data_IF_209070392994
#
_entry.id   IF_209070392994
#
_cell.length_a   1.000
_cell.length_b   1.000
_cell.length_c   1.000
_cell.angle_alpha   90.00
_cell.angle_beta   90.00
_cell.angle_gamma   90.00
#
_symmetry.space_group_name_H-M   'P 1'
#
loop_
_entity.id
_entity.type
_entity.pdbx_description
1 polymer ?
#
# COMPACT_ATOMS: atom_id res chain seq x y z
N UNK A 1 -45.10 52.95 -10.53
CA UNK A 1 -43.48 53.19 -10.07
C UNK A 1 -43.32 51.57 -9.11
N UNK A 2 -42.46 51.00 -10.31
CA UNK A 2 -41.93 49.65 -9.62
C UNK A 2 -40.52 50.37 -8.86
N UNK A 3 -40.62 49.88 -7.66
CA UNK A 3 -38.63 49.80 -7.25
C UNK A 3 -38.66 48.08 -7.65
N UNK A 4 -37.43 48.14 -8.38
CA UNK A 4 -36.63 47.09 -8.19
C UNK A 4 -36.06 46.56 -6.49
N UNK A 5 -36.43 45.46 -6.50
CA UNK A 5 -35.49 45.06 -5.36
C UNK A 5 -33.62 44.58 -5.90
N UNK A 6 -33.29 45.15 -5.15
CA UNK A 6 -31.64 44.93 -5.27
C UNK A 6 -31.28 43.50 -4.52
N UNK A 7 -31.20 42.59 -5.16
CA UNK A 7 -30.45 41.65 -4.33
C UNK A 7 -29.29 41.13 -4.43
N UNK A 8 -28.22 41.66 -3.29
CA UNK A 8 -27.00 41.31 -3.57
C UNK A 8 -26.80 39.78 -3.08
N UNK A 9 -26.27 39.19 -3.95
CA UNK A 9 -25.88 38.17 -3.91
C UNK A 9 -24.48 38.03 -3.63
N UNK A 10 -24.03 37.61 -2.36
CA UNK A 10 -22.55 37.47 -1.68
C UNK A 10 -22.29 36.16 -2.62
N UNK A 11 -21.26 35.70 -3.68
CA UNK A 11 -21.02 34.25 -3.64
C UNK A 11 -19.86 34.52 -3.04
N UNK A 12 -19.53 33.78 -1.34
CA UNK A 12 -18.05 33.22 -0.87
C UNK A 12 -17.20 32.23 -2.12
N UNK A 13 -16.95 32.56 -2.62
CA UNK A 13 -15.71 31.70 -3.53
C UNK A 13 -14.96 31.29 -2.35
N UNK A 14 -14.98 30.30 -2.21
CA UNK A 14 -13.92 29.63 -1.19
C UNK A 14 -12.72 29.22 -1.99
N UNK A 15 -11.89 30.63 -2.29
CA UNK A 15 -10.46 30.23 -2.83
C UNK A 15 -9.83 29.03 -2.45
N UNK A 16 -9.40 27.54 -2.74
CA UNK A 16 -9.27 26.70 -2.31
C UNK A 16 -7.05 26.99 -2.74
N UNK A 17 -6.18 28.07 -2.23
CA UNK A 17 -5.27 27.97 -2.42
C UNK A 17 -4.24 26.98 -1.83
N UNK A 18 -4.52 26.07 -2.95
CA UNK A 18 -3.13 24.74 -2.80
C UNK A 18 -1.83 25.52 -3.38
N UNK A 19 -0.81 26.24 -2.84
CA UNK A 19 0.05 26.58 -3.21
C UNK A 19 1.19 26.28 -1.99
N UNK A 20 1.30 25.29 -1.69
CA UNK A 20 2.57 25.17 -1.19
C UNK A 20 3.69 24.25 -1.43
N UNK A 21 4.76 24.95 -1.88
CA UNK A 21 5.25 24.10 -2.89
C UNK A 21 6.05 22.86 -1.62
N UNK A 22 5.62 21.82 -2.29
CA UNK A 22 6.26 20.44 -1.18
C UNK A 22 7.21 20.00 -1.57
N UNK A 23 8.41 20.71 -1.12
CA UNK A 23 9.87 20.19 -1.30
C UNK A 23 9.94 18.94 -0.07
N UNK A 24 9.40 17.70 -0.83
CA UNK A 24 10.27 16.73 0.21
C UNK A 24 11.76 16.84 0.27
N UNK A 25 12.41 16.85 1.80
CA UNK A 25 14.08 17.01 1.66
C UNK A 25 14.74 16.11 0.72
N UNK A 26 15.37 16.29 -0.10
CA UNK A 26 16.38 15.59 -0.87
C UNK A 26 16.61 13.88 -0.23
N UNK A 27 17.09 14.00 0.46
CA UNK A 27 17.61 12.87 1.64
C UNK A 27 16.25 11.53 1.89
N UNK A 28 14.72 12.25 1.70
CA UNK A 28 13.33 11.60 1.44
C UNK A 28 13.86 10.69 0.66
N UNK A 29 13.91 11.61 -0.95
CA UNK A 29 13.95 11.38 -2.76
C UNK A 29 14.83 10.15 -2.75
N UNK A 30 14.30 9.37 -3.71
CA UNK A 30 15.19 8.43 -4.12
C UNK A 30 15.53 8.75 -5.64
N UNK A 31 16.88 9.08 -5.51
CA UNK A 31 17.43 9.55 -6.65
C UNK A 31 17.91 8.95 -8.00
N UNK A 32 17.07 7.45 -7.82
CA UNK A 32 17.66 6.37 -8.49
C UNK A 32 16.32 5.51 -9.23
N UNK A 33 15.24 6.51 -9.30
CA UNK A 33 13.92 6.08 -10.16
C UNK A 33 13.38 7.85 -10.73
N UNK A 34 13.95 8.32 -11.57
CA UNK A 34 13.27 9.63 -12.19
C UNK A 34 12.50 8.78 -13.16
N UNK A 35 11.47 8.30 -13.05
CA UNK A 35 10.55 8.23 -14.22
C UNK A 35 10.24 6.96 -14.40
N UNK A 36 8.54 6.39 -14.10
CA UNK A 36 8.25 5.00 -15.13
C UNK A 36 9.01 3.63 -14.81
N UNK A 37 8.21 2.78 -15.67
CA UNK A 37 8.42 1.40 -16.40
C UNK A 37 9.16 2.06 -17.66
N UNK A 38 10.16 2.02 -18.29
CA UNK A 38 10.79 2.78 -19.01
C UNK A 38 10.81 1.71 -20.33
N UNK A 39 9.98 0.84 -20.49
CA UNK A 39 10.43 -0.58 -21.64
C UNK A 39 8.93 -0.98 -21.52
N UNK A 40 8.05 -0.59 -21.60
CA UNK A 40 6.61 -1.41 -21.44
C UNK A 40 6.18 -1.72 -23.48
N UNK A 41 5.82 -2.62 -23.47
CA UNK A 41 5.02 -2.47 -24.95
C UNK A 41 3.92 -1.62 -25.19
N UNK A 42 3.61 -1.22 -26.31
CA UNK A 42 2.39 -0.27 -26.78
C UNK A 42 0.99 -0.90 -26.22
N UNK A 43 1.02 -1.89 -26.15
CA UNK A 43 -0.58 -2.56 -25.37
C UNK A 43 -0.75 -3.53 -24.49
N UNK A 44 0.11 -2.88 -23.46
CA UNK A 44 -0.26 -3.29 -21.83
C UNK A 44 -1.39 -3.58 -21.20
N UNK A 45 -2.06 -4.24 -21.04
CA UNK A 45 -3.09 -4.31 -19.89
C UNK A 45 -2.94 -4.02 -18.64
N UNK A 46 -3.80 -3.31 -17.84
CA UNK A 46 -3.76 -3.18 -16.78
C UNK A 46 -2.73 -2.24 -15.91
N UNK A 47 -2.42 -2.36 -14.95
CA UNK A 47 -1.89 -0.64 -14.41
C UNK A 47 -0.87 -1.24 -13.41
N UNK A 48 0.66 -0.92 -13.61
CA UNK A 48 2.13 -1.16 -12.62
C UNK A 48 1.35 -0.40 -10.83
N UNK A 49 0.39 -0.02 -11.09
CA UNK A 49 -0.07 0.83 -9.83
C UNK A 49 -1.10 0.71 -9.05
N UNK A 50 -1.09 0.44 -7.86
CA UNK A 50 -2.13 0.09 -6.53
C UNK A 50 -3.72 1.04 -6.86
N UNK A 51 -2.82 2.15 -6.86
CA UNK A 51 -3.91 3.18 -7.86
C UNK A 51 -3.31 4.07 -8.97
N UNK A 52 -4.29 4.31 -9.80
CA UNK A 52 -3.79 4.73 -11.15
C UNK A 52 -3.57 6.65 -11.19
N UNK A 53 -4.54 7.02 -10.27
CA UNK A 53 -4.62 8.25 -9.78
C UNK A 53 -3.92 8.84 -8.48
N UNK A 54 -3.04 10.06 -9.11
CA UNK A 54 -2.19 10.45 -7.53
C UNK A 54 -3.72 11.07 -6.90
N UNK A 55 -3.53 11.02 -5.09
CA UNK A 55 -4.70 11.45 -4.40
C UNK A 55 -3.74 12.28 -3.42
N UNK A 56 -4.62 13.12 -2.68
CA UNK A 56 -4.07 13.97 -1.27
C UNK A 56 -3.46 12.73 -0.57
N UNK A 57 -2.28 12.63 -0.12
CA UNK A 57 -1.71 11.97 1.02
C UNK A 57 -1.07 12.57 1.83
N UNK A 58 -0.21 11.90 2.78
CA UNK A 58 0.90 12.67 3.46
C UNK A 58 1.97 11.30 3.79
N UNK A 59 3.75 11.97 3.59
CA UNK A 59 4.62 11.52 4.01
C UNK A 59 5.07 11.90 5.68
N UNK A 60 5.51 10.81 6.30
CA UNK A 60 5.68 10.95 7.80
C UNK A 60 7.58 10.37 7.10
N UNK A 61 8.23 11.32 8.21
CA UNK A 61 9.44 11.22 8.22
C UNK A 61 9.75 11.57 10.01
N UNK A 62 10.21 9.98 10.68
CA UNK A 62 10.17 10.53 12.18
C UNK A 62 10.76 11.43 12.56
N UNK A 63 9.99 12.39 13.10
CA UNK A 63 9.70 13.13 14.47
C UNK A 63 10.11 14.60 13.09
N UNK A 64 9.60 14.71 12.63
CA UNK A 64 8.94 15.71 11.24
C UNK A 64 7.46 15.57 11.24
N UNK A 65 6.99 17.44 10.82
CA UNK A 65 5.23 17.46 10.81
C UNK A 65 5.59 16.55 9.04
N UNK A 66 4.20 16.19 9.18
CA UNK A 66 4.08 15.16 7.70
C UNK A 66 3.87 16.42 6.62
N UNK A 67 4.80 16.08 5.50
CA UNK A 67 4.64 16.54 4.67
C UNK A 67 3.00 16.00 3.38
N UNK A 68 2.30 17.32 3.54
CA UNK A 68 1.11 16.60 2.65
C UNK A 68 1.54 17.15 1.13
N UNK A 69 1.02 15.56 0.27
CA UNK A 69 1.01 15.89 -1.10
C UNK A 69 0.18 14.81 -2.33
N UNK A 70 0.43 15.00 -3.36
CA UNK A 70 -0.23 14.09 -4.43
C UNK A 70 0.60 12.87 -4.71
N UNK A 71 0.13 11.73 -3.99
CA UNK A 71 0.75 10.29 -3.60
C UNK A 71 -0.01 9.44 -4.85
N UNK A 72 1.00 8.72 -4.78
CA UNK A 72 0.40 7.17 -5.82
C UNK A 72 1.28 6.20 -5.31
N UNK A 73 0.66 4.71 -5.19
CA UNK A 73 1.86 3.55 -4.83
C UNK A 73 1.97 3.29 -6.31
N UNK A 74 3.28 2.73 -6.76
CA UNK A 74 3.72 1.72 -7.71
C UNK A 74 3.72 0.44 -7.56
N UNK A 75 3.01 -0.74 -7.41
CA UNK A 75 2.94 -1.94 -7.10
C UNK A 75 4.25 -2.63 -7.43
N UNK A 76 4.23 -2.42 -8.91
CA UNK A 76 5.30 -2.99 -9.51
C UNK A 76 6.77 -2.72 -9.14
N UNK A 77 6.95 -1.45 -9.12
CA UNK A 77 8.05 -1.22 -8.40
C UNK A 77 8.47 -0.88 -6.93
N UNK A 78 7.24 -1.46 -6.34
CA UNK A 78 7.05 -1.37 -4.97
C UNK A 78 7.79 0.08 -4.06
N UNK A 79 7.26 1.02 -5.10
CA UNK A 79 7.88 2.27 -4.39
C UNK A 79 6.62 3.94 -4.33
N UNK A 80 6.50 4.43 -3.53
CA UNK A 80 5.76 5.62 -3.21
C UNK A 80 6.14 7.21 -4.42
N UNK A 81 4.98 7.13 -5.15
CA UNK A 81 5.93 8.44 -6.35
C UNK A 81 4.92 9.55 -5.64
N UNK A 82 5.88 10.64 -5.74
CA UNK A 82 4.60 12.02 -5.06
C UNK A 82 4.82 12.74 -6.47
N UNK A 83 3.60 13.64 -6.58
CA UNK A 83 3.85 14.67 -7.90
C UNK A 83 3.93 16.11 -7.25
N UNK A 84 5.41 16.63 -8.27
CA UNK A 84 5.32 17.69 -7.70
C UNK A 84 5.42 18.89 -8.51
N UNK A 85 5.92 20.03 -8.46
CA UNK A 85 6.09 21.06 -10.10
C UNK A 85 7.21 20.63 -10.98
N UNK A 86 8.32 19.94 -10.37
CA UNK A 86 9.54 19.64 -10.94
C UNK A 86 9.13 18.03 -11.69
N UNK A 87 8.09 17.73 -11.44
CA UNK A 87 7.71 15.92 -12.31
C UNK A 87 7.01 15.48 -11.16
N UNK A 88 7.24 14.33 -11.20
CA UNK A 88 7.03 12.75 -10.30
C UNK A 88 8.38 12.59 -9.42
N UNK A 89 8.60 12.80 -8.15
CA UNK A 89 10.05 11.92 -7.43
C UNK A 89 9.21 10.65 -6.79
N UNK A 90 10.24 9.90 -6.23
CA UNK A 90 10.11 8.60 -5.38
C UNK A 90 10.53 8.42 -4.13
N UNK A 91 9.70 8.13 -3.14
CA UNK A 91 10.37 8.29 -1.59
C UNK A 91 11.31 6.83 -1.26
N UNK A 92 12.49 7.31 -0.88
CA UNK A 92 13.28 6.60 -0.72
C UNK A 92 13.10 5.59 0.50
N UNK A 93 13.26 4.34 0.73
CA UNK A 93 12.29 2.99 1.19
C UNK A 93 14.07 3.19 2.21
N UNK A 94 13.19 3.50 3.48
CA UNK A 94 13.70 3.90 4.90
C UNK A 94 12.84 3.81 5.71
N UNK A 95 12.56 2.41 6.87
CA UNK A 95 12.04 2.44 8.03
C UNK A 95 11.35 3.50 8.93
N UNK A 96 12.80 4.72 8.62
CA UNK A 96 11.89 6.17 9.41
C UNK A 96 11.02 6.70 8.38
N UNK A 97 10.65 6.09 7.03
CA UNK A 97 9.93 7.23 6.10
C UNK A 97 8.38 6.27 6.34
N UNK A 98 6.94 7.07 6.44
CA UNK A 98 5.79 5.85 5.82
C UNK A 98 5.33 7.07 4.96
N UNK A 99 3.78 6.24 4.50
CA UNK A 99 2.98 7.16 3.76
C UNK A 99 1.34 6.59 4.90
N UNK A 100 0.78 7.94 4.41
CA UNK A 100 -0.93 7.63 4.00
C UNK A 100 -1.24 8.01 2.73
N UNK A 101 -2.39 7.10 2.35
CA UNK A 101 -2.89 7.06 0.55
C UNK A 101 -3.99 7.07 0.92
N UNK A 102 -5.25 7.33 0.39
CA UNK A 102 -6.60 6.95 0.55
C UNK A 102 -6.72 6.12 1.74
N UNK A 103 -5.78 7.09 3.26
CA UNK A 103 -6.16 6.12 4.21
C UNK A 103 -5.83 4.82 4.83
N UNK A 104 -5.17 4.29 3.76
CA UNK A 104 -4.15 3.34 4.21
C UNK A 104 -2.86 3.82 4.52
N UNK A 105 -2.42 2.80 5.69
CA UNK A 105 -0.89 3.47 6.12
C UNK A 105 0.17 2.46 5.27
N UNK A 106 1.16 3.34 4.36
CA UNK A 106 1.96 2.54 3.87
C UNK A 106 3.12 2.57 4.63
N UNK A 107 4.13 1.31 5.40
CA UNK A 107 5.29 1.60 5.87
C UNK A 107 6.26 0.36 5.81
N UNK A 108 7.52 0.72 6.02
CA UNK A 108 8.53 -0.32 5.44
C UNK A 108 8.95 -1.16 6.74
N UNK A 109 8.85 -2.49 6.02
CA UNK A 109 9.07 -3.61 7.03
C UNK A 109 9.77 -4.61 6.97
N UNK A 110 10.34 -5.69 7.62
CA UNK A 110 11.63 -6.38 6.95
C UNK A 110 10.29 -7.67 7.24
N UNK A 111 10.74 -8.25 6.24
CA UNK A 111 9.63 -9.95 5.87
C UNK A 111 11.23 -11.00 5.58
N UNK A 112 10.43 -12.09 5.37
CA UNK A 112 11.67 -13.15 5.23
C UNK A 112 10.64 -13.94 3.70
N UNK A 113 12.07 -13.97 3.10
CA UNK A 113 11.59 -14.24 1.54
C UNK A 113 12.71 -15.36 1.09
N UNK A 114 12.52 -16.57 0.61
CA UNK A 114 13.15 -17.61 0.19
C UNK A 114 14.62 -17.78 1.15
N UNK A 115 14.35 -17.52 2.18
CA UNK A 115 15.62 -17.49 3.68
C UNK A 115 16.56 -16.54 3.58
N UNK A 116 16.19 -15.05 2.84
CA UNK A 116 16.88 -13.83 2.89
C UNK A 116 16.02 -12.72 3.44
N UNK A 117 16.32 -12.16 4.44
CA UNK A 117 15.69 -10.69 4.96
C UNK A 117 15.32 -9.75 3.75
N UNK A 118 14.28 -9.29 3.74
CA UNK A 118 14.12 -8.13 2.49
C UNK A 118 13.37 -7.12 3.45
N UNK A 119 13.29 -5.85 2.54
CA UNK A 119 12.08 -4.69 3.17
C UNK A 119 11.56 -4.42 1.87
N UNK A 120 9.99 -3.80 2.24
CA UNK A 120 9.31 -3.41 1.07
C UNK A 120 8.29 -2.57 1.86
N UNK A 121 7.07 -1.95 0.95
CA UNK A 121 6.08 -1.20 1.45
C UNK A 121 5.10 -2.27 2.22
N UNK A 122 4.31 -2.32 2.73
CA UNK A 122 2.93 -2.88 3.60
C UNK A 122 2.09 -2.09 3.89
N UNK A 123 0.63 -2.03 3.64
CA UNK A 123 0.18 -1.19 4.07
C UNK A 123 -0.52 -2.20 5.41
N UNK A 124 -0.63 -1.62 6.50
CA UNK A 124 -0.65 -1.85 7.93
C UNK A 124 -2.22 -2.08 8.34
N UNK A 125 -2.73 -3.41 8.78
CA UNK A 125 -4.26 -3.78 8.78
C UNK A 125 -5.18 -3.06 9.81
N UNK A 126 -3.65 -3.44 11.31
CA UNK A 126 -3.92 -3.30 12.65
C UNK A 126 -3.16 -3.03 13.28
N UNK A 127 -3.35 -2.14 14.39
CA UNK A 127 -1.73 -1.83 15.26
C UNK A 127 -1.71 -2.86 16.73
N UNK A 128 -0.71 -2.85 17.31
CA UNK A 128 -0.45 -3.91 18.36
C UNK A 128 0.86 -4.72 18.05
N UNK A 129 1.48 -5.52 19.04
CA UNK A 129 2.42 -6.48 18.93
C UNK A 129 2.40 -7.25 17.76
N UNK A 130 1.04 -8.26 17.63
CA UNK A 130 1.25 -8.81 15.81
C UNK A 130 0.72 -8.10 15.22
N UNK A 131 0.78 -7.73 13.90
CA UNK A 131 0.16 -6.92 13.11
C UNK A 131 -0.10 -7.71 11.89
N UNK A 132 -1.38 -7.50 11.69
CA UNK A 132 -1.64 -8.24 9.57
C UNK A 132 -1.18 -7.04 9.15
N UNK A 133 -0.28 -7.48 7.69
CA UNK A 133 0.13 -6.49 6.74
C UNK A 133 0.16 -7.00 5.64
N UNK A 134 -0.58 -5.85 4.30
CA UNK A 134 -0.88 -6.55 3.39
C UNK A 134 0.30 -6.06 2.57
N UNK A 135 1.24 -6.89 1.40
CA UNK A 135 2.13 -6.39 0.68
C UNK A 135 1.32 -6.35 -0.87
N UNK A 136 0.70 -4.94 -0.95
CA UNK A 136 0.42 -4.60 -2.41
C UNK A 136 1.46 -4.69 -3.32
N UNK A 137 0.97 -5.73 -4.36
CA UNK A 137 2.22 -5.99 -5.47
C UNK A 137 1.45 -6.52 -6.75
N UNK A 138 2.42 -5.73 -7.89
CA UNK A 138 2.16 -6.46 -9.40
C UNK A 138 3.15 -6.82 -9.96
N UNK A 139 2.78 -8.02 -11.28
CA UNK A 139 3.42 -8.56 -11.81
C UNK A 139 3.07 -8.24 -13.27
N UNK A 140 4.76 -8.11 -13.83
CA UNK A 140 4.43 -7.86 -15.25
C UNK A 140 4.28 -9.25 -16.32
N UNK A 141 3.39 -9.85 -16.80
CA UNK A 141 3.49 -10.78 -17.68
C UNK A 141 3.67 -10.31 -19.13
N UNK A 142 4.26 -10.90 -20.06
CA UNK A 142 4.72 -10.71 -20.95
C UNK A 142 3.84 -11.23 -21.70
N UNK A 143 3.67 -10.82 -23.29
CA UNK A 143 2.43 -11.23 -24.28
C UNK A 143 3.30 -12.47 -24.70
N UNK A 144 2.12 -12.96 -25.31
CA UNK A 144 2.40 -14.52 -25.52
C UNK A 144 1.48 -14.82 -26.73
N UNK A 145 2.25 -15.14 -28.64
CA UNK A 145 2.07 -14.79 -29.72
C UNK A 145 1.00 -16.44 -29.53
N UNK A 146 0.29 -16.10 -30.20
CA UNK A 146 -0.82 -17.76 -30.65
C UNK A 146 0.22 -18.95 -31.26
N UNK A 147 0.76 -19.66 -30.87
CA UNK A 147 1.00 -20.99 -31.00
C UNK A 147 0.15 -21.94 -32.37
N UNK A 148 -1.01 -21.83 -32.74
CA UNK A 148 -2.02 -22.42 -33.13
C UNK A 148 -2.89 -21.27 -33.56
N UNK A 149 -3.11 -21.87 -34.88
CA UNK A 149 -4.86 -21.47 -35.75
C UNK A 149 -5.76 -21.25 -34.59
N UNK A 150 -6.04 -22.49 -33.52
CA UNK A 150 -7.42 -22.18 -32.23
C UNK A 150 -6.61 -21.56 -31.74
N UNK A 151 -5.54 -20.98 -30.76
CA UNK A 151 -5.28 -19.97 -29.78
C UNK A 151 -5.22 -18.80 -30.21
N UNK A 152 -5.50 -17.53 -29.44
CA UNK A 152 -5.71 -16.12 -29.47
C UNK A 152 -4.72 -15.83 -28.85
N UNK A 153 -3.51 -14.80 -29.46
CA UNK A 153 -2.81 -13.82 -29.09
C UNK A 153 -3.13 -13.12 -27.65
N UNK A 154 -2.02 -13.59 -26.51
CA UNK A 154 -2.10 -12.87 -25.26
C UNK A 154 -1.79 -11.88 -24.91
N UNK A 155 -1.89 -10.37 -24.68
CA UNK A 155 -1.00 -9.53 -24.86
C UNK A 155 -0.78 -9.31 -23.26
N UNK A 156 0.55 -8.47 -23.32
CA UNK A 156 1.60 -7.89 -21.98
C UNK A 156 0.32 -7.59 -20.92
N UNK A 157 0.57 -7.69 -20.10
CA UNK A 157 -0.32 -7.25 -18.35
C UNK A 157 0.06 -7.30 -17.55
N UNK A 158 -0.38 -6.13 -17.07
CA UNK A 158 -0.15 -6.05 -15.01
C UNK A 158 -0.93 -7.35 -14.48
N UNK A 159 -0.65 -8.15 -13.97
CA UNK A 159 -1.49 -9.32 -12.66
C UNK A 159 -1.45 -8.42 -11.37
N UNK A 160 -2.21 -8.78 -10.24
CA UNK A 160 -2.20 -8.72 -8.91
C UNK A 160 -1.04 -9.77 -8.54
N UNK A 161 -0.30 -9.60 -7.57
CA UNK A 161 0.57 -10.20 -6.74
C UNK A 161 0.65 -10.08 -5.40
N UNK A 162 -0.69 -9.82 -4.85
CA UNK A 162 -0.92 -9.20 -3.32
C UNK A 162 -0.46 -10.79 -2.44
N UNK A 163 0.26 -9.98 -1.34
CA UNK A 163 0.33 -11.07 -0.45
C UNK A 163 0.41 -10.95 1.18
N UNK A 164 0.07 -11.61 2.17
CA UNK A 164 -0.27 -11.17 3.61
C UNK A 164 1.00 -11.62 4.38
N UNK A 165 1.21 -10.66 5.67
CA UNK A 165 2.58 -11.07 6.33
C UNK A 165 1.63 -10.65 7.60
N UNK A 166 2.23 -11.89 8.68
CA UNK A 166 2.10 -11.43 9.84
C UNK A 166 3.70 -11.28 10.76
N UNK A 167 3.95 -10.00 11.23
CA UNK A 167 4.84 -9.58 11.91
C UNK A 167 4.31 -9.25 13.45
N UNK A 168 5.20 -9.94 14.38
CA UNK A 168 5.63 -9.62 15.67
C UNK A 168 6.67 -8.69 16.01
N UNK A 169 6.57 -8.31 17.36
CA UNK A 169 7.78 -7.63 18.09
C UNK A 169 8.90 -8.00 17.71
N UNK A 170 10.10 -7.30 17.28
CA UNK A 170 11.45 -7.88 16.76
C UNK A 170 11.76 -9.03 15.58
N UNK A 171 10.75 -9.58 15.50
CA UNK A 171 10.74 -10.28 13.95
C UNK A 171 10.31 -10.04 12.98
N UNK A 172 11.25 -10.23 11.62
CA UNK A 172 10.99 -10.02 10.17
C UNK A 172 9.13 -10.73 10.33
N UNK A 173 8.39 -10.01 9.67
CA UNK A 173 7.56 -10.81 8.73
C UNK A 173 7.31 -12.30 7.97
N UNK A 174 6.13 -12.95 8.52
CA UNK A 174 6.40 -14.17 8.06
C UNK A 174 4.74 -14.04 6.70
N UNK A 175 5.23 -14.33 5.72
CA UNK A 175 4.07 -14.36 4.60
C UNK A 175 2.93 -16.15 5.28
N UNK A 176 1.94 -15.30 5.03
CA UNK A 176 0.84 -16.23 5.22
C UNK A 176 -0.60 -16.47 4.04
N UNK A 177 -1.17 -17.82 4.14
CA UNK A 177 -2.00 -17.62 3.11
C UNK A 177 -3.41 -17.44 4.48
N UNK A 178 -4.85 -16.38 4.27
CA UNK A 178 -5.67 -16.83 4.97
C UNK A 178 -6.63 -18.14 5.06
N UNK A 179 -5.68 -19.01 6.06
CA UNK A 179 -6.54 -19.66 6.52
C UNK A 179 -5.50 -20.30 8.12
N UNK A 180 -6.33 -20.45 8.96
CA UNK A 180 -5.98 -21.03 10.34
C UNK A 180 -4.56 -21.54 10.60
N UNK A 181 -4.00 -22.38 9.77
CA UNK A 181 -2.64 -23.01 9.59
C UNK A 181 -1.21 -21.80 10.34
N UNK A 182 -1.38 -21.28 8.80
CA UNK A 182 -0.30 -20.53 8.51
C UNK A 182 -0.64 -19.17 9.41
N UNK A 183 -1.70 -19.00 10.11
CA UNK A 183 -1.72 -17.65 10.62
C UNK A 183 -1.12 -18.09 12.08
N UNK A 184 -1.58 -18.90 12.69
CA UNK A 184 -1.40 -19.46 14.04
C UNK A 184 0.61 -20.33 13.61
N UNK A 185 0.71 -20.38 12.73
CA UNK A 185 2.06 -20.93 13.18
C UNK A 185 2.94 -20.02 12.51
N UNK A 186 2.50 -18.29 12.19
CA UNK A 186 3.35 -16.76 12.30
C UNK A 186 3.31 -16.75 13.57
N UNK A 187 2.92 -17.06 14.60
CA UNK A 187 2.79 -16.52 15.79
C UNK A 187 4.08 -16.90 16.46
N UNK A 188 5.18 -16.31 17.15
CA UNK A 188 6.21 -16.98 18.09
C UNK A 188 5.28 -17.92 19.82
N UNK A 189 4.51 -17.58 19.62
CA UNK A 189 3.61 -17.93 21.20
C UNK A 189 2.29 -18.07 21.42
N UNK A 190 1.43 -18.63 22.49
CA UNK A 190 0.35 -18.49 22.31
C UNK A 190 -0.81 -18.85 21.70
N UNK A 191 0.05 -19.63 21.00
CA UNK A 191 -0.68 -20.74 19.98
C UNK A 191 -2.09 -21.40 19.82
N UNK A 192 -1.52 -22.21 21.33
CA UNK A 192 -2.87 -23.00 21.91
C UNK A 192 -4.00 -21.87 22.45
N UNK A 193 -4.20 -21.13 23.08
CA UNK A 193 -4.79 -19.92 23.48
C UNK A 193 -5.75 -19.35 21.66
N UNK A 194 -5.03 -18.66 20.73
CA UNK A 194 -5.13 -18.41 19.54
C UNK A 194 -6.27 -19.26 19.24
N UNK A 195 -5.93 -20.48 19.05
CA UNK A 195 -6.87 -21.89 18.26
C UNK A 195 -7.78 -22.48 19.27
N UNK A 196 -7.81 -22.05 20.63
CA UNK A 196 -8.92 -22.24 21.26
C UNK A 196 -10.00 -21.33 20.96
N UNK A 197 -9.46 -20.12 21.02
CA UNK A 197 -10.36 -18.55 20.55
C UNK A 197 -11.09 -18.76 19.51
N UNK A 198 -10.11 -19.16 18.55
CA UNK A 198 -10.45 -19.05 16.92
C UNK A 198 -11.65 -20.24 16.92
N UNK A 199 -11.30 -21.50 17.39
CA UNK A 199 -12.46 -22.58 17.74
C UNK A 199 -13.73 -22.14 18.05
N UNK A 200 -14.07 -21.64 19.43
CA UNK A 200 -14.98 -21.11 20.10
C UNK A 200 -15.71 -20.07 19.14
N UNK A 201 -15.53 -18.89 18.57
CA UNK A 201 -16.06 -18.77 17.46
C UNK A 201 -15.79 -19.20 16.49
N UNK A 202 -15.58 -20.10 16.03
CA UNK A 202 -15.99 -20.65 14.53
C UNK A 202 -15.11 -19.53 13.53
N UNK A 203 -14.13 -19.14 13.82
CA UNK A 203 -13.10 -18.25 12.65
C UNK A 203 -12.34 -19.17 12.09
N UNK A 204 -12.19 -19.31 10.56
CA UNK A 204 -11.17 -19.66 9.63
C UNK A 204 -10.54 -19.03 9.19
N UNK A 205 -10.24 -18.12 9.50
CA UNK A 205 -9.53 -17.22 9.11
C UNK A 205 -9.12 -16.85 7.85
N UNK A 206 -10.45 -17.68 7.12
CA UNK A 206 -10.50 -17.16 5.60
C UNK A 206 -10.49 -15.68 4.89
N UNK A 207 -10.84 -15.20 5.73
CA UNK A 207 -10.98 -13.55 5.75
C UNK A 207 -9.98 -12.44 6.57
N UNK A 208 -9.88 -11.25 5.69
CA UNK A 208 -8.91 -10.18 6.55
C UNK A 208 -9.69 -10.08 8.21
N UNK A 209 -11.06 -9.64 7.99
CA UNK A 209 -11.99 -9.22 9.32
C UNK A 209 -11.44 -10.39 10.19
N UNK A 210 -12.00 -11.95 9.59
CA UNK A 210 -11.78 -13.07 11.32
C UNK A 210 -9.95 -12.85 11.81
N UNK A 211 -9.08 -12.60 11.01
CA UNK A 211 -7.60 -12.60 11.38
C UNK A 211 -7.20 -11.15 12.07
N UNK A 212 -8.10 -10.44 11.82
CA UNK A 212 -8.18 -8.91 12.71
C UNK A 212 -8.93 -9.67 13.79
N UNK A 213 -9.54 -10.22 13.71
CA UNK A 213 -9.71 -10.31 15.28
C UNK A 213 -9.22 -11.50 16.15
N UNK A 214 -8.60 -12.31 15.68
CA UNK A 214 -7.66 -13.57 16.12
C UNK A 214 -6.65 -12.51 16.20
N UNK A 215 -5.97 -11.71 15.78
CA UNK A 215 -4.67 -10.94 16.25
C UNK A 215 -5.33 -9.71 17.30
N UNK A 216 -6.41 -9.46 17.55
CA UNK A 216 -6.82 -8.20 18.14
C UNK A 216 -6.71 -9.56 20.02
N UNK A 217 -7.47 -10.25 19.46
CA UNK A 217 -7.50 -11.20 21.29
C UNK A 217 -5.95 -11.85 21.34
N UNK A 218 -5.15 -12.09 20.42
CA UNK A 218 -3.81 -12.05 20.63
C UNK A 218 -3.00 -11.08 21.54
N UNK A 219 -3.00 -10.05 20.83
CA UNK A 219 -2.70 -8.70 21.18
C UNK A 219 -2.89 -8.28 22.69
N UNK A 220 -4.34 -9.16 23.78
CA UNK A 220 -4.48 -9.15 24.94
C UNK A 220 -3.63 -9.87 25.82
N UNK A 221 -3.25 -10.93 25.37
CA UNK A 221 -2.22 -12.27 26.21
C UNK A 221 -0.86 -11.47 26.52
#
# INVERSE_FOLDING_TARGET
MIKKNLMLVFALGATFAYGQNIDLPTEYINNATLGGVNNLPANVQGSPYANEEFVLGKVYAKGQDPYNGLLRYNAYQDGIEMKTDKGIITLLKRDYLSAVISGKHYRIENYKKNGAIRKTYFVEMNKGNARLLFKQGKKFVQERAATSSYSKDKPAKFEDDNSYYIITEGNPGIEIKLKSKDVISALPDHQKEVEAFAKKNKFKMKTEEEILQVLAYYNTL
#
